data_IF_380695053643
#
_entry.id   IF_380695053643
#
_cell.length_a   1.000
_cell.length_b   1.000
_cell.length_c   1.000
_cell.angle_alpha   90.00
_cell.angle_beta   90.00
_cell.angle_gamma   90.00
#
_symmetry.space_group_name_H-M   'P 1'
#
loop_
_entity.id
_entity.type
_entity.pdbx_description
1 polymer ?
#
# COMPACT_ATOMS: atom_id res chain seq x y z
N UNK A 1 -8.30 0.37 -1.58
CA UNK A 1 -6.67 0.00 -0.95
C UNK A 1 -6.20 0.23 0.48
N UNK A 2 -5.98 1.60 0.53
CA UNK A 2 -5.51 2.27 2.49
C UNK A 2 -6.52 1.39 3.21
N UNK A 3 -7.81 1.35 3.46
CA UNK A 3 -9.01 0.84 4.34
C UNK A 3 -8.52 -0.29 4.07
N UNK A 4 -7.99 -1.16 3.53
CA UNK A 4 -8.56 -2.81 3.97
C UNK A 4 -6.89 -2.76 4.32
N UNK A 5 -5.81 -2.15 3.90
CA UNK A 5 -4.58 -1.95 4.45
C UNK A 5 -4.51 -2.18 5.79
N UNK A 6 -5.30 -1.05 6.08
CA UNK A 6 -5.32 -0.50 7.71
C UNK A 6 -6.01 -1.89 8.90
N UNK A 7 -7.16 -2.49 8.02
CA UNK A 7 -8.07 -3.58 8.80
C UNK A 7 -7.03 -4.57 9.13
N UNK A 8 -6.50 -4.59 8.13
CA UNK A 8 -5.19 -5.97 7.44
C UNK A 8 -4.48 -6.03 8.68
N UNK A 9 -3.14 -4.73 8.78
CA UNK A 9 -2.59 -4.57 9.33
C UNK A 9 -2.71 -4.63 11.32
N UNK A 10 -4.14 -4.18 11.48
CA UNK A 10 -4.59 -4.12 13.05
C UNK A 10 -4.54 -5.75 13.21
N UNK A 11 -5.38 -6.22 12.63
CA UNK A 11 -5.29 -7.59 12.76
C UNK A 11 -4.69 -8.52 12.55
N UNK A 12 -3.13 -8.45 11.83
CA UNK A 12 -2.21 -9.23 11.76
C UNK A 12 -1.06 -8.51 13.31
N UNK A 13 -1.41 -7.29 13.91
CA UNK A 13 -0.59 -6.55 15.12
C UNK A 13 -1.20 -7.48 16.06
N UNK A 14 -2.86 -8.06 16.17
CA UNK A 14 -3.35 -8.44 17.30
C UNK A 14 -2.91 -10.02 17.34
N UNK A 15 -2.56 -10.59 16.39
CA UNK A 15 -2.14 -11.98 16.20
C UNK A 15 -0.89 -12.38 16.59
N UNK A 16 -0.14 -11.41 16.53
CA UNK A 16 1.60 -11.93 16.49
C UNK A 16 1.71 -11.25 18.14
N UNK A 17 0.58 -10.51 19.02
CA UNK A 17 0.71 -10.24 20.08
C UNK A 17 0.20 -11.47 21.25
N UNK A 18 -0.96 -11.63 20.43
CA UNK A 18 -1.74 -12.86 21.56
C UNK A 18 -1.40 -14.41 21.57
N UNK A 19 -0.61 -14.46 20.78
CA UNK A 19 0.27 -16.13 19.95
C UNK A 19 -0.11 -17.30 19.68
N UNK A 20 -1.34 -16.46 19.74
CA UNK A 20 -2.63 -17.84 18.72
C UNK A 20 -2.82 -16.93 17.36
N UNK A 21 -2.67 -18.31 16.19
CA UNK A 21 -3.03 -17.90 14.94
C UNK A 21 -2.32 -17.51 13.88
N UNK A 22 -1.27 -17.15 13.87
CA UNK A 22 -0.21 -16.77 13.23
C UNK A 22 -0.63 -17.22 11.15
N UNK A 23 -0.46 -18.18 11.88
CA UNK A 23 -0.45 -18.94 10.20
C UNK A 23 -1.70 -19.27 9.45
N UNK A 24 -3.30 -18.85 9.97
CA UNK A 24 -4.55 -18.56 9.07
C UNK A 24 -4.35 -17.35 8.54
N UNK A 25 -3.93 -16.20 9.49
CA UNK A 25 -3.72 -14.77 9.17
C UNK A 25 -3.00 -14.69 7.31
N UNK A 26 -1.54 -15.68 7.68
CA UNK A 26 -0.44 -15.24 6.45
C UNK A 26 -0.83 -15.55 5.77
N UNK A 27 -1.85 -16.56 5.32
CA UNK A 27 -2.32 -17.62 3.97
C UNK A 27 -3.27 -16.34 2.80
N UNK A 28 -4.37 -15.69 3.93
CA UNK A 28 -5.27 -14.96 3.74
C UNK A 28 -4.70 -13.16 3.30
N UNK A 29 -3.93 -12.74 3.82
CA UNK A 29 -2.68 -12.04 3.85
C UNK A 29 -1.98 -11.96 2.28
N UNK A 30 -1.19 -13.27 2.01
CA UNK A 30 -0.58 -13.31 0.57
C UNK A 30 -1.94 -13.63 -0.47
N UNK A 31 -2.62 -14.18 -0.25
CA UNK A 31 -3.45 -14.23 -1.55
C UNK A 31 -4.33 -12.79 -1.70
N UNK A 32 -4.69 -11.60 -0.23
CA UNK A 32 -5.22 -10.41 -0.72
C UNK A 32 -4.04 -9.03 -1.55
N UNK A 33 -2.71 -9.42 -1.38
CA UNK A 33 -1.52 -9.23 -1.73
C UNK A 33 -1.34 -9.45 -3.41
N UNK A 34 -1.78 -10.74 -3.23
CA UNK A 34 -1.22 -11.27 -5.00
C UNK A 34 -2.69 -10.68 -5.73
N UNK A 35 -3.72 -10.55 -5.08
CA UNK A 35 -5.13 -10.02 -6.07
C UNK A 35 -4.39 -8.25 -6.11
N UNK A 36 -4.07 -7.98 -5.26
CA UNK A 36 -4.16 -6.02 -5.24
C UNK A 36 -2.50 -5.91 -6.07
N UNK A 37 -1.98 -6.75 -6.35
CA UNK A 37 -0.73 -6.75 -7.05
C UNK A 37 -1.07 -6.73 -9.12
N UNK A 38 -1.80 -7.74 -9.07
CA UNK A 38 -2.46 -7.63 -10.00
C UNK A 38 -3.67 -6.78 -10.41
N UNK A 39 -4.02 -5.93 -9.53
CA UNK A 39 -5.05 -5.30 -9.69
C UNK A 39 -4.54 -4.42 -10.09
N UNK A 40 -3.41 -3.50 -9.55
CA UNK A 40 -2.59 -2.76 -9.57
C UNK A 40 -1.52 -2.65 -10.99
N UNK A 41 -1.29 -3.66 -11.77
CA UNK A 41 -0.84 -4.03 -13.18
C UNK A 41 -1.62 -3.64 -13.99
N UNK A 42 -2.99 -4.00 -13.61
CA UNK A 42 -4.06 -4.01 -14.78
C UNK A 42 -4.22 -2.51 -15.07
N UNK A 43 -4.36 -1.60 -13.43
CA UNK A 43 -4.59 -0.13 -13.38
C UNK A 43 -3.67 0.72 -14.07
N UNK A 44 -2.26 -0.01 -13.69
CA UNK A 44 -0.77 1.01 -14.14
C UNK A 44 -1.09 0.60 -15.91
N UNK A 45 -1.03 -0.33 -16.34
CA UNK A 45 -1.12 -0.72 -18.01
C UNK A 45 -2.10 -0.03 -18.96
N UNK A 46 -3.47 0.21 -18.09
CA UNK A 46 -4.74 0.91 -18.86
C UNK A 46 -4.09 2.18 -18.31
N UNK A 47 -3.78 3.18 -17.59
CA UNK A 47 -2.91 4.04 -17.06
C UNK A 47 -2.13 5.01 -18.24
N UNK A 48 -0.83 4.09 -18.45
CA UNK A 48 0.12 4.35 -18.98
C UNK A 48 -0.47 3.93 -20.85
N UNK A 49 -1.60 3.50 -20.86
CA UNK A 49 -1.68 3.17 -22.17
C UNK A 49 -2.28 4.21 -22.84
N UNK A 50 -3.15 4.89 -21.82
CA UNK A 50 -4.14 6.33 -22.55
C UNK A 50 -3.09 8.01 -22.48
N UNK A 51 -1.78 7.52 -21.38
CA UNK A 51 -1.25 8.74 -21.55
C UNK A 51 0.55 8.93 -22.13
N UNK A 52 0.47 7.11 -22.60
CA UNK A 52 1.71 7.07 -23.42
C UNK A 52 1.74 8.36 -24.30
N UNK A 53 1.02 8.61 -25.35
CA UNK A 53 1.23 10.03 -25.83
C UNK A 53 1.25 11.35 -25.79
N UNK A 54 0.64 11.63 -24.20
CA UNK A 54 0.52 12.98 -23.75
C UNK A 54 1.32 14.07 -22.94
N UNK A 55 2.73 13.33 -23.70
CA UNK A 55 3.69 14.04 -22.32
C UNK A 55 3.65 14.23 -20.74
N UNK A 56 2.64 14.13 -20.31
CA UNK A 56 1.43 14.27 -19.14
C UNK A 56 2.64 13.64 -18.18
N UNK A 57 3.25 14.26 -17.14
CA UNK A 57 3.98 13.95 -15.79
C UNK A 57 3.37 12.81 -15.52
N UNK A 58 4.41 11.87 -15.00
CA UNK A 58 3.73 10.57 -14.33
C UNK A 58 3.06 10.82 -13.10
N UNK A 59 1.95 10.86 -12.87
CA UNK A 59 1.18 11.03 -11.75
C UNK A 59 1.88 10.31 -10.46
N UNK A 60 3.04 10.34 -9.98
CA UNK A 60 3.42 9.70 -9.48
C UNK A 60 2.50 9.02 -7.83
N UNK A 61 2.22 7.96 -7.84
CA UNK A 61 1.71 7.41 -6.59
C UNK A 61 1.88 7.82 -5.66
N UNK A 62 3.16 8.71 -4.90
CA UNK A 62 3.52 9.62 -4.27
C UNK A 62 2.87 10.75 -4.02
N UNK A 63 1.90 11.23 -4.79
CA UNK A 63 1.33 12.54 -5.09
C UNK A 63 -0.12 12.14 -4.57
N UNK A 64 -0.83 10.96 -5.45
CA UNK A 64 -2.12 10.78 -5.25
C UNK A 64 -2.30 10.02 -3.64
N UNK A 65 -1.03 9.48 -3.53
CA UNK A 65 -0.99 9.54 -1.73
C UNK A 65 -1.33 10.37 -0.85
N UNK A 66 -0.19 11.45 -1.41
CA UNK A 66 -0.02 12.86 -0.07
C UNK A 66 -0.98 13.97 -0.19
N UNK A 67 -1.05 14.18 -1.49
CA UNK A 67 -2.36 15.50 -1.54
C UNK A 67 -3.47 14.68 -2.04
N UNK A 68 -3.92 13.64 -3.03
CA UNK A 68 -5.42 13.60 -3.29
C UNK A 68 -6.47 12.45 -2.27
N UNK A 69 -5.66 11.72 -1.59
CA UNK A 69 -6.05 10.77 -0.12
C UNK A 69 -6.55 11.60 0.82
N UNK A 70 -7.64 11.05 1.77
CA UNK A 70 -7.48 11.44 3.13
C UNK A 70 -6.78 11.43 3.79
N UNK A 71 -5.77 12.09 4.54
CA UNK A 71 -4.36 11.97 5.13
C UNK A 71 -4.55 11.25 6.34
N UNK A 72 -5.98 11.30 6.93
CA UNK A 72 -6.22 10.17 8.20
C UNK A 72 -6.20 8.70 7.80
N UNK A 73 -6.29 8.18 6.68
CA UNK A 73 -6.10 7.07 6.51
C UNK A 73 -4.30 6.84 5.99
N UNK A 74 -3.98 7.31 5.30
CA UNK A 74 -2.74 7.51 4.77
C UNK A 74 -1.59 7.26 6.05
N UNK A 75 -1.76 8.36 7.03
CA UNK A 75 -1.16 8.58 8.26
C UNK A 75 -1.65 7.23 9.23
N UNK A 76 -2.93 6.91 8.75
CA UNK A 76 -2.67 5.28 9.78
C UNK A 76 -1.97 4.07 9.39
N UNK A 77 -2.01 4.36 8.30
CA UNK A 77 -1.20 2.97 7.41
C UNK A 77 0.27 3.23 7.48
N UNK A 78 0.55 4.39 7.63
CA UNK A 78 1.98 4.65 7.72
C UNK A 78 2.96 4.18 8.81
N UNK A 79 1.88 3.62 10.23
CA UNK A 79 2.03 4.00 11.36
C UNK A 79 2.94 2.22 11.55
N UNK A 80 4.20 2.52 12.46
CA UNK A 80 4.53 3.55 13.23
C UNK A 80 5.47 4.93 12.85
N UNK A 81 5.64 4.61 10.87
CA UNK A 81 6.42 5.82 10.67
C UNK A 81 5.94 7.10 11.01
N UNK A 82 6.60 8.14 10.89
CA UNK A 82 6.29 9.71 10.97
C UNK A 82 5.74 10.03 10.05
N UNK A 83 6.76 9.49 8.98
CA UNK A 83 6.30 10.45 7.71
C UNK A 83 6.59 9.43 6.60
N UNK A 84 5.95 9.70 5.56
CA UNK A 84 5.85 8.79 4.45
C UNK A 84 7.42 8.79 3.74
N UNK A 85 8.24 9.36 4.06
CA UNK A 85 9.50 9.01 3.32
C UNK A 85 10.38 8.06 4.16
N UNK A 86 9.91 8.19 5.44
CA UNK A 86 10.39 6.69 6.67
C UNK A 86 9.80 5.70 6.20
N UNK A 87 8.43 5.60 5.74
CA UNK A 87 7.80 4.95 5.56
C UNK A 87 8.08 3.68 4.20
N UNK A 88 8.30 4.44 3.04
CA UNK A 88 8.98 4.28 2.00
C UNK A 88 10.31 4.04 2.37
N UNK A 89 11.10 3.69 3.41
CA UNK A 89 13.09 3.84 3.66
C UNK A 89 12.35 2.74 4.20
N UNK A 90 11.55 2.07 5.73
CA UNK A 90 11.54 0.71 5.87
C UNK A 90 10.82 -0.61 5.45
N UNK A 91 9.87 0.11 4.27
CA UNK A 91 9.44 -1.01 3.31
C UNK A 91 10.68 -1.16 2.18
N UNK A 92 11.77 -0.61 2.50
CA UNK A 92 13.41 -0.84 0.99
C UNK A 92 12.94 -0.36 -0.10
N UNK A 93 12.12 0.77 -0.03
CA UNK A 93 11.75 1.34 -1.37
C UNK A 93 12.37 2.35 -1.57
N UNK A 94 13.75 3.13 -1.04
CA UNK A 94 14.49 4.22 -1.33
C UNK A 94 15.57 3.83 -1.76
N UNK A 95 15.75 2.60 -2.05
CA UNK A 95 17.16 2.23 -3.10
C UNK A 95 16.82 2.40 -4.88
N UNK A 96 17.90 3.31 -4.83
CA UNK A 96 17.39 3.59 -6.54
C UNK A 96 17.24 2.44 -7.33
#
# INVERSE_FOLDING_TARGET
FLEDYNKINKKLNRCMKDGEGYQCIKDCVEKWIQNKREEWKKIKELYLQEYKNNNQPDYLVKIILEELHPQTQLNEAIKPCKTFDDFQNFCGLNGA
#
